data_IF_281963976345
#
_entry.id   IF_281963976345
#
_cell.length_a   1.000
_cell.length_b   1.000
_cell.length_c   1.000
_cell.angle_alpha   90.00
_cell.angle_beta   90.00
_cell.angle_gamma   90.00
#
_symmetry.space_group_name_H-M   'P 1'
#
loop_
_entity.id
_entity.type
_entity.pdbx_description
1 polymer ?
#
# COMPACT_ATOMS: atom_id res chain seq x y z
N UNK A 1 32.61 56.98 30.36
CA UNK A 1 32.76 57.99 28.85
C UNK A 1 31.78 58.03 27.68
N UNK A 2 31.20 58.73 28.09
CA UNK A 2 30.53 59.79 27.42
C UNK A 2 30.67 60.12 25.65
N UNK A 3 29.83 60.37 24.78
CA UNK A 3 28.68 61.45 24.60
C UNK A 3 28.08 60.65 23.74
N UNK A 4 26.61 61.01 24.20
CA UNK A 4 25.67 62.01 23.42
C UNK A 4 25.71 62.54 22.15
N UNK A 5 24.71 63.18 21.56
CA UNK A 5 23.42 62.95 21.40
C UNK A 5 23.04 63.68 20.34
N UNK A 6 22.04 63.74 20.05
CA UNK A 6 20.39 64.40 19.59
C UNK A 6 20.33 64.61 18.06
N UNK A 7 19.45 64.73 17.21
CA UNK A 7 18.63 65.63 16.67
C UNK A 7 19.13 66.68 15.37
N UNK A 8 17.96 66.75 14.76
CA UNK A 8 17.08 66.56 14.38
C UNK A 8 16.54 66.85 13.19
N UNK A 9 15.30 66.48 12.59
CA UNK A 9 14.88 67.67 11.22
C UNK A 9 13.93 69.00 11.54
N UNK A 10 13.64 69.49 10.44
CA UNK A 10 13.02 69.71 8.90
C UNK A 10 12.83 69.95 7.70
N UNK A 11 12.48 69.85 7.09
CA UNK A 11 12.12 71.09 6.17
C UNK A 11 12.04 70.72 4.56
N UNK A 12 10.85 70.58 4.07
CA UNK A 12 10.39 70.60 2.50
C UNK A 12 10.79 71.78 1.29
N UNK A 13 11.15 71.32 0.20
CA UNK A 13 10.87 72.37 -0.78
C UNK A 13 11.01 70.96 -2.05
N UNK A 14 9.65 71.05 -2.56
CA UNK A 14 9.48 70.12 -3.98
C UNK A 14 9.97 71.78 -5.18
N UNK A 15 10.38 71.00 -6.50
CA UNK A 15 9.14 70.74 -7.69
C UNK A 15 9.41 70.14 -8.75
N UNK A 16 8.27 69.67 -9.40
CA UNK A 16 8.51 69.46 -10.51
C UNK A 16 9.26 68.68 -11.90
N UNK A 17 8.28 67.61 -11.81
CA UNK A 17 7.74 67.03 -13.30
C UNK A 17 9.17 66.70 -14.10
N UNK A 18 9.44 65.62 -14.07
CA UNK A 18 9.89 65.00 -15.89
C UNK A 18 10.02 63.73 -16.42
N UNK A 19 9.03 62.99 -17.05
CA UNK A 19 8.57 62.14 -17.55
C UNK A 19 9.76 61.76 -18.52
N UNK A 20 10.29 60.47 -18.09
CA UNK A 20 11.45 59.79 -19.45
C UNK A 20 11.30 58.36 -18.75
N UNK A 21 10.16 57.68 -19.26
CA UNK A 21 10.10 56.29 -19.37
C UNK A 21 11.53 55.49 -20.08
N UNK A 22 12.80 55.03 -19.12
CA UNK A 22 13.77 54.35 -19.70
C UNK A 22 13.26 52.85 -19.61
N UNK A 23 12.92 52.02 -21.27
CA UNK A 23 12.63 50.35 -20.94
C UNK A 23 13.91 50.26 -20.49
N UNK A 24 14.08 49.54 -18.97
CA UNK A 24 15.08 48.49 -19.30
C UNK A 24 14.78 47.54 -19.31
N UNK A 25 14.97 46.37 -20.40
CA UNK A 25 15.38 45.16 -20.88
C UNK A 25 15.85 44.47 -19.61
N UNK A 26 14.68 43.83 -19.02
CA UNK A 26 14.96 42.35 -18.23
C UNK A 26 14.66 41.63 -19.13
N UNK A 27 15.86 40.84 -19.06
CA UNK A 27 16.07 39.51 -19.67
C UNK A 27 15.08 38.34 -18.49
N UNK A 28 14.30 37.43 -19.77
CA UNK A 28 12.96 36.66 -18.94
C UNK A 28 13.70 35.84 -18.03
N UNK A 29 13.74 35.88 -16.81
CA UNK A 29 13.70 34.68 -15.93
C UNK A 29 12.25 33.85 -16.32
N UNK A 30 12.93 32.84 -17.21
CA UNK A 30 11.91 31.46 -17.17
C UNK A 30 11.71 30.89 -15.73
N UNK A 31 10.42 31.92 -14.97
CA UNK A 31 10.02 30.82 -13.82
C UNK A 31 9.16 30.38 -14.37
N UNK A 32 8.70 28.74 -14.51
CA UNK A 32 7.95 27.72 -14.48
C UNK A 32 7.64 27.97 -13.15
N UNK A 33 6.04 28.54 -13.44
CA UNK A 33 5.03 28.53 -12.53
C UNK A 33 4.41 27.04 -13.45
N UNK A 34 4.42 26.57 -12.05
CA UNK A 34 3.72 25.05 -12.22
C UNK A 34 2.21 25.64 -12.19
N UNK A 35 1.59 25.46 -13.11
CA UNK A 35 -0.21 25.79 -13.14
C UNK A 35 -0.77 24.56 -12.58
N UNK A 36 -0.86 24.54 -11.09
CA UNK A 36 -1.64 23.36 -10.69
C UNK A 36 -3.25 23.22 -10.56
N UNK A 37 -3.47 22.45 -11.86
CA UNK A 37 -4.70 22.16 -12.52
C UNK A 37 -5.17 20.68 -11.19
N UNK A 38 -6.28 21.24 -10.22
CA UNK A 38 -6.82 20.59 -9.61
C UNK A 38 -7.98 19.47 -10.36
N UNK A 39 -7.24 18.37 -10.03
CA UNK A 39 -8.46 17.18 -10.33
C UNK A 39 -7.47 15.75 -10.18
N UNK A 40 -7.57 14.75 -9.23
CA UNK A 40 -7.11 13.20 -9.07
C UNK A 40 -6.16 13.19 -8.28
N UNK A 41 -6.13 12.72 -7.56
CA UNK A 41 -5.39 12.65 -5.91
C UNK A 41 -3.76 11.95 -7.00
N UNK A 42 -2.60 12.80 -6.36
CA UNK A 42 -1.42 12.46 -6.59
C UNK A 42 -1.07 11.28 -6.71
N UNK A 43 -1.35 10.53 -7.43
CA UNK A 43 -0.15 9.55 -8.01
C UNK A 43 1.14 10.31 -7.90
N UNK A 44 2.00 9.66 -7.21
CA UNK A 44 3.40 9.80 -6.88
C UNK A 44 3.92 9.54 -8.47
N UNK A 45 4.42 10.81 -8.68
CA UNK A 45 5.49 11.25 -9.93
C UNK A 45 6.17 9.72 -10.50
N UNK A 46 5.94 9.21 -11.86
CA UNK A 46 6.89 7.86 -12.09
C UNK A 46 8.48 8.09 -12.12
N UNK A 47 8.75 7.17 -11.07
CA UNK A 47 10.20 7.80 -10.70
C UNK A 47 11.32 7.05 -12.35
N UNK A 48 11.01 6.33 -13.39
CA UNK A 48 11.29 5.29 -13.86
C UNK A 48 12.38 4.42 -13.64
N UNK A 49 11.96 3.90 -11.74
CA UNK A 49 12.77 2.83 -11.37
C UNK A 49 11.69 1.74 -10.88
N UNK A 50 12.82 0.39 -10.41
CA UNK A 50 11.78 -0.03 -10.68
C UNK A 50 10.77 -0.53 -9.48
N UNK A 51 10.66 0.39 -8.10
CA UNK A 51 10.01 1.04 -7.74
C UNK A 51 8.32 1.60 -7.97
N UNK A 52 8.44 2.13 -9.19
CA UNK A 52 6.95 2.47 -9.52
C UNK A 52 5.73 1.48 -9.77
N UNK A 53 4.79 1.69 -9.66
CA UNK A 53 3.55 0.63 -10.31
C UNK A 53 3.95 0.76 -11.83
N UNK A 54 3.76 -0.93 -12.17
CA UNK A 54 3.51 -0.98 -13.81
C UNK A 54 2.35 -0.24 -14.13
N UNK A 55 1.42 -0.37 -13.65
CA UNK A 55 0.11 0.45 -13.75
C UNK A 55 -0.43 1.17 -12.60
N UNK A 56 -0.43 3.01 -13.04
CA UNK A 56 -0.81 3.17 -11.79
C UNK A 56 -2.13 3.12 -11.15
N UNK A 57 -2.91 2.38 -11.98
CA UNK A 57 -4.15 2.04 -10.88
C UNK A 57 -4.05 0.87 -10.71
N UNK A 58 -2.85 -0.26 -10.77
CA UNK A 58 -2.53 -1.50 -10.03
C UNK A 58 -2.56 -0.78 -8.39
N UNK A 59 -3.54 -2.18 -7.69
CA UNK A 59 -3.83 -1.80 -6.12
C UNK A 59 -2.40 -2.35 -5.61
N UNK A 60 -1.71 -1.33 -4.94
CA UNK A 60 -0.44 -1.76 -3.89
C UNK A 60 -1.20 -1.55 -2.37
N UNK A 61 -0.76 -2.90 -2.14
CA UNK A 61 -0.87 -3.66 -0.52
C UNK A 61 0.63 -3.48 -0.36
N UNK A 62 1.05 -3.00 0.68
CA UNK A 62 2.36 -3.01 1.36
C UNK A 62 2.26 -3.85 2.87
N UNK A 63 3.47 -4.49 3.05
CA UNK A 63 3.45 -5.22 4.42
C UNK A 63 5.04 -5.16 4.87
N UNK A 64 4.91 -4.11 6.34
CA UNK A 64 5.77 -4.01 7.41
C UNK A 64 6.15 -4.16 8.61
N UNK A 65 6.67 -5.75 9.44
CA UNK A 65 6.93 -5.47 10.57
C UNK A 65 8.07 -4.61 11.03
N UNK A 66 7.62 -3.73 11.75
CA UNK A 66 8.31 -2.09 11.89
C UNK A 66 9.55 -2.48 13.42
N UNK A 67 9.38 -3.34 13.66
CA UNK A 67 10.14 -3.89 15.79
C UNK A 67 9.31 -2.78 16.59
N UNK A 68 8.48 -3.14 17.62
CA UNK A 68 7.82 -2.62 18.37
C UNK A 68 7.46 -0.72 18.21
N UNK A 69 6.62 -0.49 17.65
CA UNK A 69 6.57 1.22 17.66
C UNK A 69 7.70 2.10 17.16
N UNK A 70 8.65 1.19 16.33
CA UNK A 70 10.13 2.05 16.28
C UNK A 70 9.92 3.25 15.13
N UNK A 71 8.63 3.02 14.60
CA UNK A 71 8.25 4.30 13.42
C UNK A 71 7.59 5.61 14.58
N UNK A 72 7.54 5.44 15.82
CA UNK A 72 7.31 6.38 16.87
C UNK A 72 8.67 7.14 17.47
N UNK A 73 8.17 8.65 17.49
CA UNK A 73 9.19 9.20 18.42
C UNK A 73 9.80 8.40 19.78
N UNK A 74 10.94 8.82 20.23
CA UNK A 74 11.44 8.38 21.57
C UNK A 74 10.97 8.46 22.63
N UNK A 75 10.09 9.94 22.47
CA UNK A 75 9.60 10.53 24.00
C UNK A 75 7.92 10.26 24.04
N UNK A 76 7.33 9.49 22.78
CA UNK A 76 5.88 9.12 22.89
C UNK A 76 5.62 8.33 24.07
N UNK A 77 4.80 8.54 24.75
CA UNK A 77 4.46 7.39 26.02
C UNK A 77 3.73 6.44 25.71
N UNK A 78 3.57 6.21 24.55
CA UNK A 78 2.58 4.67 23.91
C UNK A 78 3.80 3.74 23.36
N UNK A 79 5.12 3.96 23.52
CA UNK A 79 6.12 3.38 23.01
C UNK A 79 5.69 2.05 23.24
N UNK A 80 5.76 0.55 22.99
CA UNK A 80 6.05 -0.64 23.99
C UNK A 80 7.68 -0.39 24.26
N UNK A 81 7.60 -1.63 25.35
CA UNK A 81 8.71 -1.56 25.74
C UNK A 81 9.63 -2.33 24.98
N UNK A 82 9.41 -2.93 24.33
CA UNK A 82 10.43 -4.21 23.45
C UNK A 82 10.74 -2.85 22.18
N UNK A 83 10.28 -1.84 22.19
CA UNK A 83 10.80 -0.97 21.09
C UNK A 83 12.28 -0.80 21.29
N UNK A 84 13.37 -0.99 20.31
CA UNK A 84 14.88 -0.87 20.08
C UNK A 84 15.32 0.42 19.79
N UNK A 85 14.16 0.96 18.74
CA UNK A 85 15.48 2.24 18.20
C UNK A 85 13.94 3.22 17.35
N UNK A 86 14.58 4.38 17.53
CA UNK A 86 13.82 5.69 17.04
C UNK A 86 14.07 5.29 15.15
N UNK A 87 12.74 4.89 14.33
CA UNK A 87 13.13 4.83 13.04
C UNK A 87 12.07 6.13 12.33
N UNK A 88 11.65 7.06 12.82
CA UNK A 88 10.55 8.17 12.12
C UNK A 88 10.77 8.53 10.93
N UNK A 89 11.82 8.52 10.89
CA UNK A 89 12.71 9.67 9.49
C UNK A 89 12.33 8.49 8.37
N UNK A 90 13.09 7.25 8.88
CA UNK A 90 13.32 5.97 7.51
C UNK A 90 12.22 5.48 7.62
N UNK A 91 11.22 4.99 8.33
CA UNK A 91 9.65 4.66 7.83
C UNK A 91 8.78 5.84 6.83
N UNK A 92 9.39 7.11 6.98
CA UNK A 92 8.57 8.19 6.65
C UNK A 92 9.28 8.78 4.97
N UNK A 93 10.31 7.73 4.94
CA UNK A 93 11.39 7.88 3.48
C UNK A 93 10.56 6.67 2.62
N UNK A 94 10.24 5.33 3.49
CA UNK A 94 10.03 4.35 2.78
C UNK A 94 8.43 4.70 2.47
N UNK A 95 7.49 4.99 3.16
CA UNK A 95 6.45 4.98 3.06
C UNK A 95 5.70 5.83 1.94
N UNK A 96 6.72 6.95 1.56
CA UNK A 96 6.66 8.15 0.84
C UNK A 96 7.13 7.54 -0.79
N UNK A 97 8.15 6.39 -0.70
CA UNK A 97 9.01 5.90 -1.56
C UNK A 97 7.49 4.70 -2.27
N UNK A 98 7.02 3.88 -1.33
CA UNK A 98 6.63 2.57 -1.52
C UNK A 98 5.05 3.54 -2.34
N UNK A 99 4.71 4.47 -1.89
CA UNK A 99 3.34 4.93 -1.86
C UNK A 99 2.05 4.08 -1.95
N UNK A 100 1.96 3.14 -0.83
CA UNK A 100 1.07 2.17 -0.63
C UNK A 100 -0.41 2.96 -1.05
N UNK A 101 -1.39 1.98 -1.39
CA UNK A 101 -2.72 2.19 -1.59
C UNK A 101 -3.50 1.42 -0.27
N UNK A 102 -2.92 0.45 0.74
CA UNK A 102 -3.29 -0.22 1.99
C UNK A 102 -1.62 -0.53 2.58
N UNK A 103 -2.05 -0.38 3.59
CA UNK A 103 -0.56 -1.08 4.28
C UNK A 103 -0.87 -2.21 5.38
N UNK A 104 -0.31 -3.50 5.70
CA UNK A 104 -0.19 -3.71 6.99
C UNK A 104 0.92 -3.16 7.46
N UNK A 105 0.90 -3.69 8.90
CA UNK A 105 1.86 -3.38 10.05
C UNK A 105 1.97 -4.40 10.87
N UNK A 106 3.08 -5.11 11.78
CA UNK A 106 2.88 -5.57 13.04
C UNK A 106 3.74 -5.20 13.84
N UNK A 107 4.10 -5.46 15.05
CA UNK A 107 4.44 -4.54 16.05
C UNK A 107 3.80 -3.70 16.29
N UNK A 108 2.67 -3.26 16.25
CA UNK A 108 2.05 -2.15 17.18
C UNK A 108 1.92 -2.29 18.21
N UNK A 109 2.11 -0.94 19.51
CA UNK A 109 1.59 -1.16 20.59
C UNK A 109 -0.30 -1.05 20.43
N UNK A 110 -0.34 -2.59 21.12
CA UNK A 110 -1.65 -3.05 20.63
C UNK A 110 -2.92 -2.34 21.90
N UNK A 111 -2.17 -0.85 22.78
CA UNK A 111 -3.17 0.11 23.17
C UNK A 111 -3.08 1.00 22.42
N UNK A 112 -2.41 1.40 22.01
CA UNK A 112 -2.12 2.86 20.81
C UNK A 112 -3.24 2.92 19.97
N UNK A 113 -4.16 4.43 20.02
CA UNK A 113 -4.82 4.84 19.17
C UNK A 113 -4.61 4.33 17.66
N UNK A 114 -5.10 4.09 17.10
CA UNK A 114 -4.88 3.53 15.42
C UNK A 114 -5.07 5.06 14.92
N UNK A 115 -5.58 5.48 15.44
CA UNK A 115 -5.49 7.49 15.06
C UNK A 115 -3.72 7.75 14.34
N UNK A 116 -2.71 7.42 16.27
CA UNK A 116 -1.47 7.64 15.84
C UNK A 116 -1.15 6.94 14.67
N UNK A 117 -1.21 5.78 14.04
CA UNK A 117 -0.77 5.38 13.25
C UNK A 117 -0.93 6.16 12.25
N UNK A 118 -2.36 6.11 11.87
CA UNK A 118 -3.45 7.02 10.26
C UNK A 118 -2.65 8.36 10.48
N UNK A 119 -2.10 9.17 11.36
CA UNK A 119 -1.52 10.64 11.79
C UNK A 119 -0.59 10.68 10.67
N UNK A 120 0.24 9.33 10.59
CA UNK A 120 1.90 9.47 9.95
C UNK A 120 1.48 9.36 8.48
N UNK A 121 0.43 8.69 7.84
CA UNK A 121 0.28 8.36 6.44
C UNK A 121 -0.80 9.57 5.98
N UNK A 122 -1.76 10.47 7.22
CA UNK A 122 -2.06 11.43 6.73
C UNK A 122 -0.80 12.66 6.60
N UNK A 123 0.08 12.52 7.03
CA UNK A 123 1.04 13.66 6.83
C UNK A 123 1.92 13.40 5.69
N UNK A 124 2.41 12.20 5.60
CA UNK A 124 3.59 11.77 4.82
C UNK A 124 2.37 11.23 3.07
N UNK A 125 1.51 11.17 2.94
CA UNK A 125 0.77 10.35 2.00
C UNK A 125 -0.43 11.38 1.96
N UNK A 126 -0.82 12.80 1.76
CA UNK A 126 -2.01 13.27 2.06
C UNK A 126 -2.96 12.92 0.99
N UNK A 127 -4.00 12.93 1.64
CA UNK A 127 -5.82 12.43 0.51
C UNK A 127 -6.01 13.93 -0.17
N UNK A 128 -6.55 13.56 -1.39
CA UNK A 128 -7.36 14.47 -2.23
C UNK A 128 -8.68 14.78 -0.89
N UNK A 129 -9.18 16.40 -1.34
CA UNK A 129 -9.90 16.98 -0.32
C UNK A 129 -10.10 17.23 0.85
N UNK A 130 -8.50 16.91 1.33
CA UNK A 130 -8.62 16.77 3.24
C UNK A 130 -9.27 16.08 3.69
N UNK A 131 -9.38 14.84 2.97
CA UNK A 131 -9.41 13.68 3.35
C UNK A 131 -8.74 12.52 4.42
N UNK A 132 -8.78 11.92 5.25
CA UNK A 132 -7.99 11.15 5.89
C UNK A 132 -7.90 9.93 5.47
N UNK A 133 -6.56 8.90 5.79
CA UNK A 133 -6.38 7.24 5.62
C UNK A 133 -7.30 6.72 7.07
N UNK A 134 -7.87 5.48 6.76
CA UNK A 134 -8.58 4.61 7.40
C UNK A 134 -7.69 3.74 8.40
N UNK A 135 -8.05 3.07 9.31
CA UNK A 135 -7.35 2.38 10.20
C UNK A 135 -8.19 1.61 11.00
N UNK A 136 -7.76 0.22 11.44
CA UNK A 136 -7.75 -0.81 11.88
C UNK A 136 -6.72 -1.45 12.58
N UNK A 137 -6.98 -1.87 14.16
CA UNK A 137 -5.87 -2.22 15.28
C UNK A 137 -6.55 -3.41 15.45
N UNK A 138 -5.91 -4.56 15.57
CA UNK A 138 -6.22 -6.00 16.79
C UNK A 138 -5.03 -6.15 17.04
N UNK A 139 -4.57 -6.49 18.61
CA UNK A 139 -3.42 -7.06 19.01
C UNK A 139 -2.30 -6.25 18.22
N UNK A 140 -1.39 -6.62 18.15
CA UNK A 140 -0.34 -5.73 17.03
C UNK A 140 -0.23 -5.59 15.98
N UNK A 141 -0.77 -5.78 14.95
CA UNK A 141 -1.50 -5.85 13.76
C UNK A 141 -2.10 -4.42 13.53
N UNK A 142 -1.99 -3.83 12.61
CA UNK A 142 -2.58 -2.72 11.91
C UNK A 142 -2.78 -3.11 10.33
N UNK A 143 -4.00 -2.45 10.16
CA UNK A 143 -4.28 -2.18 8.18
C UNK A 143 -4.47 -0.62 8.47
N UNK A 144 -3.91 0.05 7.87
CA UNK A 144 -3.87 1.17 7.15
C UNK A 144 -4.38 1.78 5.52
N UNK A 145 -5.47 2.15 4.88
CA UNK A 145 -6.29 2.29 3.80
C UNK A 145 -6.63 3.93 3.92
N UNK A 146 -6.10 4.06 2.02
CA UNK A 146 -6.65 5.37 1.88
C UNK A 146 -8.27 5.09 1.39
N UNK A 147 -8.99 3.92 1.94
CA UNK A 147 -10.37 3.86 1.62
C UNK A 147 -11.19 3.42 2.84
N UNK A 148 -12.11 3.47 3.34
CA UNK A 148 -13.02 3.30 4.16
C UNK A 148 -12.99 1.66 4.64
N UNK A 149 -12.85 1.24 6.03
CA UNK A 149 -13.14 0.04 6.41
C UNK A 149 -14.17 -0.53 7.00
N UNK A 150 -14.63 -1.95 6.77
CA UNK A 150 -15.56 -2.66 7.29
C UNK A 150 -15.61 -3.58 7.53
N UNK A 151 -16.52 -4.77 7.97
CA UNK A 151 -16.54 -5.79 8.19
C UNK A 151 -15.27 -6.35 9.26
N UNK A 152 -14.80 -5.15 10.57
CA UNK A 152 -13.39 -5.03 10.99
C UNK A 152 -13.54 -6.34 12.18
N UNK A 153 -13.00 -7.23 12.21
CA UNK A 153 -12.90 -8.52 13.22
C UNK A 153 -11.44 -8.57 13.76
N UNK A 154 -11.13 -8.68 14.82
CA UNK A 154 -9.98 -8.92 15.50
C UNK A 154 -9.07 -10.36 16.03
N UNK A 155 -10.57 -10.92 15.64
CA UNK A 155 -10.37 -12.64 16.17
C UNK A 155 -11.24 -13.83 15.01
N UNK A 156 -11.05 -14.87 14.96
CA UNK A 156 -11.68 -15.78 14.14
C UNK A 156 -12.84 -16.57 15.06
N UNK A 157 -13.85 -17.29 14.58
CA UNK A 157 -14.33 -18.16 15.58
C UNK A 157 -14.77 -19.40 14.48
N UNK A 158 -13.87 -20.70 15.36
CA UNK A 158 -13.37 -20.54 16.51
C UNK A 158 -12.10 -19.80 16.89
N UNK A 159 -11.97 -19.32 17.69
CA UNK A 159 -10.74 -17.90 17.93
C UNK A 159 -9.51 -19.02 17.68
N UNK A 160 -8.50 -18.26 17.20
CA UNK A 160 -6.84 -18.77 17.36
C UNK A 160 -6.22 -18.35 18.23
N UNK A 161 -5.00 -18.36 18.81
CA UNK A 161 -4.26 -18.12 20.36
C UNK A 161 -3.68 -17.22 20.04
N UNK A 162 -3.92 -16.11 19.35
CA UNK A 162 -3.49 -14.95 18.94
C UNK A 162 -4.27 -14.25 18.42
N UNK A 163 -4.79 -12.46 18.77
CA UNK A 163 -5.93 -12.14 18.22
C UNK A 163 -5.11 -11.52 16.97
N UNK A 164 -5.60 -10.33 16.19
CA UNK A 164 -4.97 -9.90 14.95
C UNK A 164 -5.75 -8.79 14.63
N UNK A 165 -5.69 -8.48 13.28
CA UNK A 165 -7.00 -7.40 12.53
C UNK A 165 -7.33 -8.09 11.13
N UNK A 166 -8.65 -7.93 10.56
CA UNK A 166 -9.25 -8.20 9.79
C UNK A 166 -10.01 -7.39 9.15
N UNK A 167 -10.24 -6.83 8.21
CA UNK A 167 -11.20 -5.58 7.10
C UNK A 167 -11.33 -6.28 6.41
N UNK A 168 -12.65 -5.50 5.39
CA UNK A 168 -12.96 -5.63 4.38
C UNK A 168 -12.52 -3.64 3.76
N UNK A 169 -11.53 -3.84 2.61
CA UNK A 169 -11.43 -2.21 1.80
C UNK A 169 -12.65 -2.05 1.50
N UNK A 170 -13.71 -1.20 1.47
CA UNK A 170 -14.35 -0.40 0.40
C UNK A 170 -13.69 0.40 -0.62
N UNK A 171 -13.59 -0.72 -1.80
CA UNK A 171 -12.44 -0.10 -3.04
C UNK A 171 -13.30 0.76 -3.72
N UNK A 172 -12.80 1.84 -4.55
CA UNK A 172 -13.51 2.32 -5.33
C UNK A 172 -14.09 1.29 -6.85
N UNK A 173 -15.41 1.29 -6.64
CA UNK A 173 -16.19 0.96 -7.58
C UNK A 173 -16.04 1.71 -8.69
N UNK A 174 -15.73 2.20 -9.61
CA UNK A 174 -15.13 2.80 -10.51
C UNK A 174 -13.83 1.87 -11.10
N UNK A 175 -13.10 1.56 -10.44
CA UNK A 175 -11.52 0.65 -10.47
C UNK A 175 -11.77 -0.36 -9.97
N UNK A 176 -12.39 -0.83 -9.13
CA UNK A 176 -12.65 -2.22 -8.46
C UNK A 176 -14.46 -3.21 -8.54
N UNK A 177 -14.47 -3.98 -9.34
CA UNK A 177 -15.79 -4.58 -9.04
C UNK A 177 -15.57 -5.44 -7.88
N UNK A 178 -14.84 -5.65 -7.07
CA UNK A 178 -15.04 -6.12 -5.98
C UNK A 178 -13.97 -5.45 -4.72
N UNK A 179 -14.81 -5.45 -3.36
CA UNK A 179 -13.66 -4.93 -2.33
C UNK A 179 -12.16 -5.97 -1.53
N UNK A 180 -11.62 -5.48 -1.55
CA UNK A 180 -10.42 -6.65 -0.99
C UNK A 180 -10.37 -7.20 0.63
N UNK A 181 -10.78 -8.30 1.05
CA UNK A 181 -10.99 -8.31 2.49
C UNK A 181 -9.24 -8.94 2.57
N UNK A 182 -8.85 -8.15 3.82
CA UNK A 182 -7.44 -7.91 4.51
C UNK A 182 -6.95 -8.78 5.43
N UNK A 183 -6.56 -10.08 5.97
CA UNK A 183 -5.92 -10.59 7.48
C UNK A 183 -4.81 -10.17 7.04
N UNK A 184 -4.56 -9.36 8.47
CA UNK A 184 -3.36 -8.89 8.71
C UNK A 184 -2.89 -9.74 10.15
N UNK A 185 -1.70 -10.79 9.24
CA UNK A 185 -0.94 -11.88 10.68
C UNK A 185 0.13 -10.95 11.17
N UNK A 186 0.31 -11.43 12.46
CA UNK A 186 1.65 -11.83 13.43
C UNK A 186 1.25 -13.17 13.77
N UNK A 187 2.16 -14.12 13.14
CA UNK A 187 2.16 -15.08 14.20
C UNK A 187 2.88 -15.08 14.86
N UNK A 188 2.55 -16.64 16.05
CA UNK A 188 3.78 -16.77 16.97
C UNK A 188 4.96 -17.01 16.99
N UNK A 189 6.01 -15.83 17.38
CA UNK A 189 7.79 -16.12 17.10
C UNK A 189 7.82 -17.23 17.14
N UNK A 190 9.54 -17.27 17.32
CA UNK A 190 10.46 -18.22 17.84
C UNK A 190 10.40 -19.55 17.36
N UNK A 191 11.52 -19.98 17.50
CA UNK A 191 11.53 -21.39 17.25
C UNK A 191 11.16 -22.62 18.55
N UNK A 192 10.86 -23.50 18.34
CA UNK A 192 10.68 -25.19 19.18
C UNK A 192 9.10 -25.49 18.93
N UNK A 193 9.20 -26.59 18.90
CA UNK A 193 7.85 -27.40 18.66
C UNK A 193 6.16 -26.69 19.44
N UNK A 194 6.73 -26.22 20.70
CA UNK A 194 5.58 -25.36 21.67
C UNK A 194 5.11 -24.65 20.47
N UNK A 195 5.76 -23.04 19.85
CA UNK A 195 5.72 -21.96 18.94
C UNK A 195 5.03 -22.61 18.16
N UNK A 196 5.98 -23.84 16.83
CA UNK A 196 5.15 -24.27 15.91
C UNK A 196 3.79 -25.09 15.99
N UNK A 197 3.48 -25.94 17.15
CA UNK A 197 1.99 -26.07 17.12
C UNK A 197 0.96 -24.43 17.51
N UNK A 198 1.85 -23.57 17.88
CA UNK A 198 0.81 -22.41 18.15
C UNK A 198 0.69 -21.66 16.54
N UNK A 199 1.84 -21.75 15.93
CA UNK A 199 1.75 -21.01 14.88
C UNK A 199 0.33 -22.03 13.67
N UNK A 200 0.16 -23.51 13.78
CA UNK A 200 -0.63 -23.95 12.74
C UNK A 200 -1.90 -23.87 13.71
N UNK A 201 -2.05 -23.95 14.94
CA UNK A 201 -3.42 -23.26 15.70
C UNK A 201 -4.01 -22.11 14.96
N UNK A 202 -2.80 -21.11 14.83
CA UNK A 202 -3.09 -19.68 13.91
C UNK A 202 -3.84 -20.27 12.63
N UNK A 203 -3.37 -20.64 11.89
CA UNK A 203 -3.16 -21.22 10.17
C UNK A 203 -4.82 -21.75 10.36
N UNK A 204 -4.74 -22.86 11.11
CA UNK A 204 -6.19 -23.96 11.07
C UNK A 204 -7.43 -22.56 11.30
N UNK A 205 -6.97 -21.83 12.27
CA UNK A 205 -8.13 -20.34 12.54
C UNK A 205 -8.34 -19.87 11.33
N UNK A 206 -7.48 -19.61 10.43
CA UNK A 206 -7.39 -18.52 9.31
C UNK A 206 -8.57 -19.38 8.40
N UNK A 207 -7.92 -20.31 7.93
CA UNK A 207 -8.73 -21.44 7.19
C UNK A 207 -10.18 -21.57 7.41
N UNK A 208 -10.23 -21.91 8.71
CA UNK A 208 -11.65 -21.92 9.11
C UNK A 208 -12.34 -20.15 8.76
N UNK A 209 -11.73 -19.79 9.40
CA UNK A 209 -12.61 -18.06 8.96
C UNK A 209 -12.75 -17.90 7.68
N UNK A 210 -11.67 -18.16 6.54
CA UNK A 210 -11.68 -17.62 5.22
C UNK A 210 -12.69 -18.66 4.82
N UNK A 211 -13.10 -20.05 5.11
CA UNK A 211 -14.29 -20.77 5.00
C UNK A 211 -15.57 -20.08 4.76
N UNK A 212 -15.59 -20.37 6.53
CA UNK A 212 -16.71 -18.76 7.33
C UNK A 212 -17.04 -17.54 5.86
N UNK A 213 -15.89 -17.18 5.87
CA UNK A 213 -16.63 -16.19 4.95
C UNK A 213 -16.48 -16.13 3.65
N UNK A 214 -16.92 -17.23 2.58
CA UNK A 214 -17.00 -17.83 1.71
C UNK A 214 -19.02 -18.62 1.96
N UNK A 215 -18.87 -18.68 3.05
CA UNK A 215 -20.48 -19.79 3.55
C UNK A 215 -21.28 -18.31 3.99
N UNK A 216 -22.66 -18.04 3.47
CA UNK A 216 -23.80 -17.53 4.06
C UNK A 216 -24.12 -17.75 5.14
N UNK A 217 -24.42 -17.12 5.99
CA UNK A 217 -24.99 -17.37 7.67
C UNK A 217 -24.06 -17.29 8.84
N UNK A 218 -22.58 -17.71 8.74
CA UNK A 218 -21.79 -17.50 9.57
C UNK A 218 -21.59 -16.49 10.44
N UNK A 219 -20.14 -16.53 10.53
CA UNK A 219 -19.49 -14.98 11.68
C UNK A 219 -19.24 -13.92 10.36
N UNK A 220 -19.06 -14.33 9.47
CA UNK A 220 -18.44 -13.24 8.48
C UNK A 220 -19.19 -14.11 7.44
N UNK A 221 -20.03 -13.16 5.99
CA UNK A 221 -20.32 -13.62 4.85
C UNK A 221 -20.02 -12.79 3.73
N UNK A 222 -18.98 -12.85 2.87
CA UNK A 222 -18.32 -11.79 1.65
C UNK A 222 -19.45 -12.18 0.88
N UNK A 223 -19.33 -11.19 -0.50
CA UNK A 223 -19.71 -11.51 -1.86
C UNK A 223 -19.11 -12.42 -2.44
N UNK A 224 -19.38 -13.24 -3.11
CA UNK A 224 -18.70 -14.24 -4.04
C UNK A 224 -17.60 -13.49 -4.73
N UNK A 225 -16.65 -14.01 -5.04
CA UNK A 225 -15.19 -13.64 -5.65
C UNK A 225 -14.47 -12.33 -5.08
N UNK A 226 -15.55 -12.39 -3.89
CA UNK A 226 -14.05 -11.35 -3.45
C UNK A 226 -12.69 -11.95 -2.58
N UNK A 227 -11.96 -10.82 -3.34
CA UNK A 227 -10.78 -11.47 -2.86
C UNK A 227 -10.23 -11.45 -1.48
N UNK A 228 -9.21 -12.29 -1.09
CA UNK A 228 -8.94 -12.78 0.49
C UNK A 228 -7.56 -12.21 0.34
N UNK A 229 -6.70 -11.63 1.25
CA UNK A 229 -5.48 -12.03 1.22
C UNK A 229 -4.65 -12.13 2.42
N UNK A 230 -3.75 -12.79 3.24
CA UNK A 230 -3.60 -13.38 4.14
C UNK A 230 -2.43 -12.65 3.64
N UNK A 231 -2.02 -11.47 5.07
CA UNK A 231 -0.22 -10.56 4.92
C UNK A 231 -0.13 -10.52 6.12
N UNK A 232 1.35 -10.56 6.36
CA UNK A 232 2.15 -10.22 7.36
C UNK A 232 3.18 -11.37 7.51
N UNK A 233 3.85 -10.81 8.78
CA UNK A 233 4.91 -11.65 9.83
C UNK A 233 4.24 -13.19 9.91
N UNK A 234 4.31 -13.90 8.97
CA UNK A 234 4.07 -15.83 9.56
C UNK A 234 4.95 -16.61 10.47
N UNK A 235 6.11 -15.59 10.47
CA UNK A 235 6.98 -16.29 11.49
C UNK A 235 7.12 -17.37 11.28
N UNK A 236 7.19 -18.32 9.63
CA UNK A 236 7.67 -19.77 9.33
C UNK A 236 8.62 -20.04 9.73
N UNK A 237 8.68 -20.98 10.77
CA UNK A 237 10.22 -21.10 11.43
C UNK A 237 10.00 -22.80 12.12
N UNK A 238 10.69 -23.68 11.92
CA UNK A 238 10.54 -24.77 11.81
C UNK A 238 9.91 -25.69 10.94
N UNK A 239 8.46 -25.82 11.23
CA UNK A 239 7.87 -26.83 10.14
C UNK A 239 7.09 -26.15 8.92
N UNK A 240 6.81 -26.47 7.95
CA UNK A 240 6.28 -25.69 6.96
C UNK A 240 4.82 -26.27 6.98
N UNK A 241 4.31 -27.05 7.81
CA UNK A 241 2.49 -27.49 7.91
C UNK A 241 1.52 -26.11 8.29
N UNK A 242 1.96 -25.33 8.86
CA UNK A 242 1.54 -24.20 8.91
C UNK A 242 1.02 -23.27 8.11
N UNK A 243 2.40 -22.95 7.12
CA UNK A 243 2.08 -22.72 5.66
C UNK A 243 1.77 -23.25 4.85
N UNK A 244 1.63 -24.81 4.82
CA UNK A 244 0.82 -25.61 4.03
C UNK A 244 -0.75 -25.36 3.95
N UNK A 245 -1.32 -25.54 5.07
CA UNK A 245 -2.63 -24.86 5.80
C UNK A 245 -3.09 -23.70 4.85
N UNK A 246 -2.05 -22.47 5.40
CA UNK A 246 -2.48 -21.43 5.12
C UNK A 246 -2.73 -21.22 3.35
N UNK A 247 -1.79 -22.30 2.72
CA UNK A 247 -1.94 -22.45 1.24
C UNK A 247 -2.98 -23.41 0.31
N UNK A 248 -3.66 -24.45 1.26
CA UNK A 248 -4.49 -25.58 1.07
C UNK A 248 -5.55 -25.93 1.46
N UNK A 249 -5.46 -25.35 3.17
CA UNK A 249 -6.51 -25.24 3.61
C UNK A 249 -6.78 -26.72 4.52
N UNK A 250 -5.31 -27.63 4.46
CA UNK A 250 -5.64 -28.85 5.01
C UNK A 250 -5.17 -28.64 6.45
N UNK A 251 -6.65 -28.66 7.24
CA UNK A 251 -6.59 -28.32 8.40
C UNK A 251 -5.95 -29.24 9.79
N UNK A 252 -5.21 -29.03 10.46
CA UNK A 252 -4.17 -29.76 11.46
C UNK A 252 -5.42 -30.66 12.63
N UNK A 253 -6.33 -29.78 13.04
CA UNK A 253 -7.82 -30.46 14.41
C UNK A 253 -8.43 -29.87 13.35
N UNK A 254 -9.56 -30.23 12.79
CA UNK A 254 -10.93 -30.04 12.02
C UNK A 254 -11.77 -30.90 13.33
N UNK A 255 -11.49 -30.86 14.27
CA UNK A 255 -11.94 -31.53 15.50
C UNK A 255 -12.64 -29.87 16.02
N UNK A 256 -11.89 -28.94 16.11
CA UNK A 256 -12.01 -27.11 16.56
C UNK A 256 -12.06 -26.50 15.52
N UNK A 257 -12.12 -26.68 14.27
CA UNK A 257 -11.75 -25.86 13.33
C UNK A 257 -12.49 -26.26 11.91
N UNK A 258 -13.19 -27.40 12.12
CA UNK A 258 -13.69 -28.21 10.92
C UNK A 258 -13.45 -28.73 10.07
N UNK A 259 -13.97 -29.50 8.81
CA UNK A 259 -13.27 -30.08 7.80
C UNK A 259 -12.30 -29.23 7.00
N UNK A 260 -11.28 -29.78 6.55
CA UNK A 260 -10.38 -29.21 5.37
C UNK A 260 -11.15 -28.42 4.59
N UNK A 261 -10.43 -27.59 4.11
CA UNK A 261 -11.11 -26.65 3.13
C UNK A 261 -9.86 -25.19 2.40
N UNK A 262 -9.89 -25.81 0.85
CA UNK A 262 -9.17 -24.78 -0.24
C UNK A 262 -9.41 -23.44 -0.16
N UNK A 263 -8.55 -22.36 0.43
CA UNK A 263 -9.19 -21.10 0.52
C UNK A 263 -9.79 -20.40 -0.45
N UNK A 264 -9.39 -21.00 -1.48
CA UNK A 264 -9.65 -19.76 -2.64
C UNK A 264 -11.74 -20.09 -2.76
N UNK A 265 -11.91 -19.27 -3.80
CA UNK A 265 -13.60 -19.33 -4.29
C UNK A 265 -13.74 -20.57 -5.71
N UNK A 266 -12.45 -21.18 -6.00
CA UNK A 266 -12.79 -21.75 -7.22
C UNK A 266 -12.56 -23.73 -6.30
N UNK A 267 -12.18 -23.45 -5.06
CA UNK A 267 -11.55 -24.77 -4.64
C UNK A 267 -10.62 -25.25 -4.84
N UNK A 268 -9.40 -24.42 -5.11
CA UNK A 268 -8.66 -24.57 -5.20
C UNK A 268 -7.42 -23.70 -3.95
N UNK A 269 -6.00 -23.93 -4.09
CA UNK A 269 -5.35 -23.65 -3.00
C UNK A 269 -4.85 -22.12 -3.38
N UNK A 270 -4.74 -21.01 -2.26
CA UNK A 270 -4.15 -19.98 -2.29
C UNK A 270 -2.75 -19.76 -2.87
N UNK A 271 -2.16 -18.76 -3.73
CA UNK A 271 -0.86 -18.40 -3.80
C UNK A 271 -0.33 -17.78 -3.26
N UNK A 272 1.19 -18.11 -3.17
CA UNK A 272 2.01 -17.34 -2.02
C UNK A 272 3.12 -16.23 -3.53
N UNK A 273 2.59 -15.03 -3.02
CA UNK A 273 2.71 -13.69 -3.75
C UNK A 273 4.45 -13.90 -4.04
N UNK A 274 5.60 -14.95 -3.20
CA UNK A 274 6.86 -14.74 -2.92
C UNK A 274 7.86 -13.86 -3.86
N UNK A 275 7.90 -12.58 -3.16
CA UNK A 275 8.51 -11.52 -3.99
C UNK A 275 9.99 -11.54 -3.82
N UNK A 276 11.08 -10.84 -4.80
CA UNK A 276 12.32 -10.70 -4.42
C UNK A 276 12.91 -9.75 -4.31
N UNK A 277 14.30 -9.11 -3.85
CA UNK A 277 14.60 -8.31 -3.08
C UNK A 277 15.04 -7.37 -4.86
N UNK A 278 13.95 -6.26 -4.65
CA UNK A 278 14.13 -4.83 -5.38
C UNK A 278 13.51 -5.59 -7.11
N UNK A 279 12.94 -6.44 -7.26
CA UNK A 279 12.76 -7.83 -8.39
C UNK A 279 14.24 -7.48 -9.20
N UNK A 280 14.88 -8.01 -8.36
CA UNK A 280 16.70 -8.21 -8.51
C UNK A 280 16.87 -9.27 -7.91
N UNK A 281 18.22 -10.20 -8.91
CA UNK A 281 18.82 -11.48 -7.65
C UNK A 281 17.78 -12.52 -7.57
N UNK A 282 18.07 -13.45 -6.75
CA UNK A 282 17.71 -15.09 -5.98
C UNK A 282 17.10 -14.21 -4.44
N UNK A 283 17.79 -13.52 -4.03
CA UNK A 283 17.34 -12.94 -2.96
C UNK A 283 15.80 -12.99 -2.30
N UNK A 284 15.14 -13.23 -1.10
CA UNK A 284 14.09 -13.62 -0.90
C UNK A 284 13.41 -13.33 0.59
N UNK A 285 14.83 -13.42 1.28
CA UNK A 285 14.81 -13.36 2.54
C UNK A 285 13.55 -11.70 2.99
N UNK A 286 13.30 -11.79 4.24
CA UNK A 286 12.32 -10.46 4.65
C UNK A 286 13.01 -10.24 6.17
N UNK A 287 13.12 -11.15 6.82
CA UNK A 287 14.07 -11.06 8.36
C UNK A 287 15.31 -11.60 7.97
N UNK A 288 16.59 -10.53 8.29
CA UNK A 288 17.88 -10.68 8.85
C UNK A 288 18.80 -9.70 10.02
N UNK A 289 19.11 -10.41 10.72
CA UNK A 289 20.18 -10.10 11.88
C UNK A 289 21.86 -10.53 11.17
N UNK A 290 22.38 -9.74 11.38
CA UNK A 290 24.12 -10.18 10.99
C UNK A 290 24.75 -11.29 12.19
N UNK A 291 23.90 -10.55 13.59
CA UNK A 291 25.00 -10.44 14.82
C UNK A 291 23.74 -11.83 15.71
N UNK A 292 23.06 -12.27 14.62
CA UNK A 292 21.77 -13.55 15.31
C UNK A 292 22.76 -15.07 14.32
N UNK A 293 22.39 -15.74 15.64
CA UNK A 293 22.25 -16.94 14.90
C UNK A 293 21.52 -17.98 14.13
N UNK A 294 20.73 -17.33 13.72
CA UNK A 294 19.85 -17.60 12.54
C UNK A 294 19.94 -17.20 11.66
N UNK A 295 20.35 -18.22 10.45
CA UNK A 295 20.06 -17.26 8.80
C UNK A 295 18.89 -16.50 8.35
N UNK A 296 19.19 -15.56 7.29
CA UNK A 296 18.25 -14.87 6.88
C UNK A 296 17.31 -15.43 6.50
N UNK A 297 15.90 -15.26 6.87
CA UNK A 297 14.61 -16.18 6.62
C UNK A 297 13.75 -15.40 5.79
N UNK A 298 12.68 -16.15 4.78
CA UNK A 298 11.22 -15.18 4.67
C UNK A 298 10.01 -15.83 5.84
N UNK A 299 10.17 -14.59 6.05
CA UNK A 299 9.25 -14.79 7.80
C UNK A 299 8.03 -13.71 7.52
N UNK A 300 7.35 -12.98 6.19
CA UNK A 300 6.64 -12.33 6.23
C UNK A 300 6.47 -12.76 4.41
N UNK A 301 5.09 -12.64 4.35
CA UNK A 301 4.09 -13.69 3.17
C UNK A 301 2.97 -12.45 2.71
N UNK A 302 2.38 -12.63 1.31
CA UNK A 302 1.46 -12.13 0.97
C UNK A 302 0.35 -13.09 0.02
N UNK A 303 -0.61 -14.30 0.89
CA UNK A 303 -1.04 -15.03 0.09
C UNK A 303 -2.36 -15.18 0.06
N UNK A 304 -2.43 -14.88 -1.36
CA UNK A 304 -3.91 -14.66 -1.80
C UNK A 304 -4.86 -15.58 -2.89
N UNK A 305 -5.97 -15.56 -2.75
CA UNK A 305 -7.18 -16.14 -3.70
C UNK A 305 -6.78 -15.60 -5.18
N UNK A 306 -6.05 -16.06 -5.68
CA UNK A 306 -5.88 -16.06 -7.37
C UNK A 306 -6.99 -16.10 -8.32
N UNK A 307 -8.20 -16.82 -7.81
CA UNK A 307 -9.52 -17.00 -8.82
C UNK A 307 -10.09 -15.12 -9.21
N UNK A 308 -9.66 -14.36 -7.64
CA UNK A 308 -9.82 -13.21 -7.53
C UNK A 308 -8.90 -11.91 -7.97
N UNK A 309 -8.14 -12.38 -7.89
CA UNK A 309 -6.61 -11.64 -7.50
C UNK A 309 -5.44 -12.05 -8.08
N UNK A 310 -5.19 -10.69 -9.52
CA UNK A 310 -3.27 -11.12 -9.72
C UNK A 310 -2.72 -10.40 -9.76
N UNK A 311 -1.35 -10.71 -9.54
CA UNK A 311 0.09 -10.04 -9.41
C UNK A 311 0.60 -9.09 -10.28
N UNK A 312 0.63 -7.95 -10.38
CA UNK A 312 1.40 -7.34 -11.66
C UNK A 312 2.63 -7.00 -11.30
N UNK A 313 3.26 -6.61 -10.01
CA UNK A 313 4.39 -6.59 -9.95
C UNK A 313 4.33 -7.34 -8.31
N UNK A 314 5.57 -7.25 -7.92
CA UNK A 314 5.86 -7.91 -6.73
C UNK A 314 7.61 -7.33 -6.32
N UNK A 315 7.76 -6.86 -5.02
CA UNK A 315 8.95 -6.65 -4.30
C UNK A 315 9.33 -6.88 -3.16
N UNK A 316 10.66 -7.49 -2.37
CA UNK A 316 11.35 -6.95 -1.07
C UNK A 316 11.50 -5.74 -1.17
N UNK A 317 11.11 -4.61 -0.53
CA UNK A 317 12.54 -3.43 -0.54
C UNK A 317 13.61 -3.55 -0.13
N UNK A 318 14.70 -2.95 -0.50
CA UNK A 318 16.26 -3.51 0.30
C UNK A 318 16.74 -2.65 -0.24
N UNK A 319 17.03 -1.09 1.07
CA UNK A 319 17.63 -0.26 0.24
C UNK A 319 19.29 -0.25 0.16
N UNK A 320 19.64 -1.12 1.06
CA UNK A 320 21.21 -1.72 0.62
C UNK A 320 21.67 -2.41 -0.09
N UNK A 321 20.85 -2.79 -0.92
CA UNK A 321 20.93 -3.30 -2.19
C UNK A 321 20.93 -2.71 -3.77
N UNK A 322 20.07 -1.28 -3.22
CA UNK A 322 19.75 -0.47 -4.48
C UNK A 322 20.89 0.29 -4.71
N UNK A 323 20.72 0.55 -6.17
CA UNK A 323 21.91 1.85 -6.82
C UNK A 323 22.02 3.21 -6.13
N UNK A 324 22.28 3.52 -6.05
CA UNK A 324 22.67 5.11 -5.81
C UNK A 324 21.67 6.15 -6.59
N UNK A 325 21.46 5.65 -7.43
CA UNK A 325 20.67 6.50 -8.54
C UNK A 325 18.97 6.04 -8.30
N UNK A 326 18.97 4.72 -8.52
CA UNK A 326 17.88 4.45 -7.62
C UNK A 326 16.91 5.17 -6.41
N UNK A 327 18.20 4.80 -5.67
CA UNK A 327 17.80 5.95 -3.91
C UNK A 327 17.61 7.34 -4.23
N UNK A 328 17.79 8.12 -4.87
CA UNK A 328 18.54 9.33 -4.93
C UNK A 328 16.46 10.17 -5.77
N UNK A 329 16.04 9.20 -6.98
CA UNK A 329 15.24 9.18 -7.75
C UNK A 329 14.01 8.80 -6.97
N UNK A 330 14.13 7.95 -6.13
CA UNK A 330 13.16 7.67 -4.72
C UNK A 330 13.25 7.98 -3.29
N UNK A 331 13.77 9.24 -3.35
CA UNK A 331 13.78 10.15 -2.01
C UNK A 331 14.75 8.85 -0.81
N UNK A 332 15.43 8.20 -1.36
CA UNK A 332 15.59 7.18 -0.02
C UNK A 332 17.24 7.06 0.24
N UNK A 333 17.55 6.32 1.50
CA UNK A 333 18.88 6.20 2.05
C UNK A 333 19.22 4.92 1.95
N UNK A 334 20.42 4.40 1.86
CA UNK A 334 21.02 3.63 2.00
C UNK A 334 20.73 2.19 3.05
N UNK A 335 20.60 3.42 4.08
CA UNK A 335 20.56 2.27 5.55
C UNK A 335 18.36 2.65 6.26
N UNK A 336 18.20 2.93 5.08
CA UNK A 336 16.53 3.61 5.66
C UNK A 336 15.50 1.86 6.09
N UNK A 337 15.85 0.62 5.78
CA UNK A 337 15.70 -0.34 6.09
C UNK A 337 16.22 -1.24 6.96
N UNK A 338 17.53 -0.66 7.78
CA UNK A 338 18.51 -0.96 8.78
C UNK A 338 17.40 -0.96 9.99
N UNK A 339 17.04 -1.58 10.97
CA UNK A 339 17.07 -1.28 12.38
C UNK A 339 18.85 -0.21 12.90
N UNK A 340 19.53 -1.11 12.27
CA UNK A 340 21.15 -0.63 13.36
C UNK A 340 22.39 -1.16 12.23
N UNK A 341 22.68 -0.02 11.56
CA UNK A 341 24.29 -0.39 10.69
C UNK A 341 25.06 -1.18 11.66
N UNK A 342 25.58 -1.82 11.28
CA UNK A 342 25.42 -2.28 9.65
C UNK A 342 25.40 -3.77 9.80
N UNK A 343 23.89 -3.99 9.12
CA UNK A 343 23.48 -5.76 9.12
C UNK A 343 22.47 -6.44 9.72
N UNK A 344 22.01 -5.16 10.71
CA UNK A 344 20.70 -5.35 11.91
C UNK A 344 19.27 -4.94 10.63
N UNK A 345 18.57 -5.83 10.00
CA UNK A 345 17.51 -5.23 9.43
C UNK A 345 16.52 -5.61 10.59
N UNK A 346 16.12 -6.44 11.04
CA UNK A 346 15.27 -7.02 11.30
C UNK A 346 14.14 -7.72 10.45
N UNK A 347 13.30 -6.86 9.92
CA UNK A 347 12.30 -7.42 8.97
C UNK A 347 12.51 -6.25 7.84
N UNK A 348 12.09 -6.41 6.54
CA UNK A 348 12.17 -5.76 4.94
C UNK A 348 10.54 -5.59 4.70
N UNK A 349 10.19 -4.60 4.34
CA UNK A 349 9.25 -4.58 3.77
C UNK A 349 8.48 -4.80 2.53
N UNK A 350 7.70 -5.50 2.13
CA UNK A 350 6.97 -6.55 1.50
C UNK A 350 5.88 -5.55 0.20
N UNK A 351 6.05 -5.80 -0.87
CA UNK A 351 5.34 -4.82 -1.93
C UNK A 351 4.67 -5.41 -3.13
N UNK A 352 3.18 -5.49 -3.12
CA UNK A 352 2.20 -6.43 -3.68
C UNK A 352 1.49 -5.46 -4.86
N UNK A 353 1.53 -4.66 -6.01
CA UNK A 353 1.02 -4.47 -6.57
C UNK A 353 -0.28 -5.54 -7.58
N UNK A 354 -1.39 -5.41 -6.81
CA UNK A 354 -2.41 -6.64 -7.47
C UNK A 354 -3.92 -5.73 -8.37
N UNK A 355 -4.14 -6.55 -9.63
CA UNK A 355 -5.32 -6.38 -10.43
C UNK A 355 -6.43 -7.43 -9.79
N UNK A 356 -7.47 -7.45 -9.92
CA UNK A 356 -8.65 -8.11 -9.82
C UNK A 356 -8.77 -8.43 -11.19
N UNK A 357 -9.46 -9.68 -11.37
CA UNK A 357 -9.35 -11.13 -12.08
C UNK A 357 -10.57 -10.26 -12.88
N UNK A 358 -11.85 -9.59 -11.57
CA UNK A 358 -12.99 -8.80 -12.36
C UNK A 358 -12.57 -7.95 -13.25
N UNK A 359 -13.04 -7.44 -14.21
CA UNK A 359 -12.57 -6.36 -14.96
C UNK A 359 -13.87 -5.15 -14.40
N UNK A 360 -13.88 -4.17 -14.28
CA UNK A 360 -15.03 -3.04 -13.71
C UNK A 360 -15.33 -2.90 -15.20
N UNK A 361 -16.30 -3.13 -15.78
CA UNK A 361 -17.10 -2.69 -17.25
C UNK A 361 -16.60 -1.02 -17.30
N UNK A 362 -15.94 -1.38 -18.91
CA UNK A 362 -15.65 0.12 -19.31
C UNK A 362 -17.10 0.76 -19.62
N UNK A 363 -17.21 1.92 -18.66
CA UNK A 363 -17.96 2.76 -19.02
C UNK A 363 -17.91 3.75 -20.20
N UNK A 364 -16.76 4.31 -20.50
CA UNK A 364 -16.52 5.39 -21.62
C UNK A 364 -16.37 6.56 -20.67
N UNK A 365 -16.42 6.64 -19.94
CA UNK A 365 -16.35 7.75 -19.06
C UNK A 365 -14.40 7.67 -19.06
N UNK A 366 -13.61 8.37 -19.97
CA UNK A 366 -12.80 8.12 -19.83
C UNK A 366 -11.45 9.49 -19.20
N UNK A 367 -12.56 10.46 -19.21
CA UNK A 367 -12.34 11.80 -19.06
C UNK A 367 -11.96 11.79 -17.38
N UNK A 368 -13.13 11.01 -16.87
CA UNK A 368 -12.99 11.20 -15.33
C UNK A 368 -13.98 12.11 -14.68
N UNK A 369 -15.37 11.90 -15.36
CA UNK A 369 -16.01 13.44 -14.93
C UNK A 369 -17.17 12.82 -14.37
N UNK A 370 -17.56 11.51 -14.04
CA UNK A 370 -18.57 11.05 -14.13
C UNK A 370 -19.53 10.81 -14.59
N UNK A 371 -19.33 11.30 -16.08
CA UNK A 371 -20.19 11.05 -16.94
C UNK A 371 -19.61 10.73 -18.09
N UNK A 372 -20.34 9.57 -19.26
CA UNK A 372 -19.88 9.17 -20.37
C UNK A 372 -20.38 10.32 -21.71
N UNK A 373 -19.76 11.20 -22.48
CA UNK A 373 -20.35 11.95 -22.79
C UNK A 373 -19.55 12.24 -24.13
N UNK A 374 -19.64 13.52 -24.51
CA UNK A 374 -18.99 14.54 -26.29
C UNK A 374 -17.30 14.64 -25.36
N UNK A 375 -17.32 14.72 -24.28
CA UNK A 375 -16.17 15.13 -23.36
C UNK A 375 -15.20 14.06 -23.31
N UNK A 376 -15.53 12.54 -24.06
CA UNK A 376 -14.75 11.77 -23.62
C UNK A 376 -14.00 11.66 -25.00
N UNK A 377 -14.65 12.06 -26.16
CA UNK A 377 -14.20 11.32 -27.21
C UNK A 377 -12.81 12.15 -27.67
N UNK A 378 -11.94 13.26 -26.98
CA UNK A 378 -10.90 13.15 -27.28
C UNK A 378 -10.18 12.76 -26.56
N UNK A 379 -10.15 12.41 -25.17
CA UNK A 379 -9.66 11.53 -24.19
C UNK A 379 -9.27 9.88 -24.63
N UNK A 380 -10.13 9.12 -25.35
CA UNK A 380 -10.52 8.37 -25.78
C UNK A 380 -9.71 7.83 -27.30
N UNK A 381 -10.28 8.88 -28.17
CA UNK A 381 -8.94 9.18 -28.97
C UNK A 381 -8.15 9.36 -28.87
N UNK A 382 -7.28 10.22 -27.89
CA UNK A 382 -5.68 10.05 -27.45
C UNK A 382 -5.35 8.72 -26.59
N UNK A 383 -6.35 8.16 -25.88
CA UNK A 383 -5.83 6.90 -25.59
C UNK A 383 -5.59 5.99 -26.47
N UNK A 384 -6.70 5.69 -27.68
CA UNK A 384 -6.53 4.90 -28.99
C UNK A 384 -4.94 5.12 -30.25
N UNK A 385 -4.50 6.56 -30.25
CA UNK A 385 -3.55 6.83 -30.80
C UNK A 385 -2.49 6.84 -30.55
N UNK A 386 -2.26 7.07 -29.38
CA UNK A 386 -1.24 7.57 -28.45
C UNK A 386 -0.47 6.48 -27.29
N UNK A 387 -1.80 5.97 -26.53
CA UNK A 387 -1.67 5.19 -25.61
C UNK A 387 -1.41 6.56 -24.14
N UNK A 388 -1.49 7.91 -24.88
CA UNK A 388 -1.09 8.44 -23.91
C UNK A 388 -1.18 8.86 -22.60
N UNK A 389 -0.52 8.31 -21.56
CA UNK A 389 0.03 8.48 -20.34
C UNK A 389 0.08 7.00 -19.47
N UNK A 390 -0.81 5.76 -19.58
CA UNK A 390 -0.23 4.65 -19.03
C UNK A 390 -1.26 5.36 -17.57
N UNK A 391 -2.78 5.96 -18.27
CA UNK A 391 -3.55 5.93 -16.78
C UNK A 391 -4.77 4.73 -16.87
N UNK A 392 -4.13 3.49 -16.09
CA UNK A 392 -4.87 2.98 -15.95
C UNK A 392 -6.92 2.79 -15.72
N UNK A 393 -6.58 3.99 -14.75
CA UNK A 393 -8.00 4.34 -14.85
C UNK A 393 -8.71 4.64 -16.19
N UNK A 394 -7.87 5.37 -16.82
CA UNK A 394 -8.38 5.80 -18.23
C UNK A 394 -8.51 4.48 -19.02
N UNK A 395 -7.62 3.82 -18.94
CA UNK A 395 -7.61 2.19 -20.04
C UNK A 395 -8.73 1.69 -19.46
N UNK A 396 -9.33 1.25 -18.23
CA UNK A 396 -9.79 0.73 -17.73
C UNK A 396 -11.58 0.88 -18.44
N UNK A 397 -11.78 2.24 -18.14
CA UNK A 397 -12.67 3.26 -18.79
C UNK A 397 -12.87 2.88 -20.07
N UNK A 398 -11.86 2.57 -21.11
CA UNK A 398 -11.51 2.80 -22.30
C UNK A 398 -12.04 1.55 -22.62
N UNK A 399 -11.19 0.36 -22.08
CA UNK A 399 -11.04 -1.06 -22.57
C UNK A 399 -12.31 -1.85 -22.64
N UNK A 400 -13.19 -1.38 -23.49
CA UNK A 400 -14.48 -2.07 -24.09
C UNK A 400 -14.44 -4.00 -23.99
N UNK A 401 -13.26 -4.26 -25.25
CA UNK A 401 -12.78 -5.58 -24.77
C UNK A 401 -12.43 -6.38 -24.01
N UNK A 402 -11.45 -5.62 -23.06
CA UNK A 402 -11.37 -6.20 -21.93
C UNK A 402 -9.88 -7.03 -21.68
N UNK A 403 -9.00 -6.43 -22.99
CA UNK A 403 -7.60 -6.96 -23.90
C UNK A 403 -6.75 -6.36 -22.66
N UNK A 404 -6.79 -5.28 -22.15
CA UNK A 404 -6.02 -4.88 -20.94
C UNK A 404 -5.27 -3.53 -21.96
N UNK A 405 -5.78 -2.77 -23.15
CA UNK A 405 -5.45 -2.03 -23.81
C UNK A 405 -6.76 -1.03 -24.80
N UNK A 406 -6.61 -0.02 -25.03
CA UNK A 406 -7.70 1.01 -25.85
C UNK A 406 -7.24 0.78 -27.08
N UNK A 407 -7.78 0.04 -27.61
CA UNK A 407 -7.49 -0.17 -29.31
C UNK A 407 -8.37 -0.55 -30.41
N UNK A 408 -8.54 -0.65 -31.64
CA UNK A 408 -9.62 -0.68 -32.67
C UNK A 408 -10.83 -1.27 -32.14
N UNK A 409 -10.70 -2.56 -31.13
CA UNK A 409 -11.67 -3.18 -30.61
C UNK A 409 -12.40 -2.50 -29.56
N UNK A 410 -12.19 -1.82 -29.47
CA UNK A 410 -13.07 -0.47 -28.00
C UNK A 410 -14.05 0.35 -28.80
N UNK A 411 -13.78 0.66 -30.19
CA UNK A 411 -14.25 1.99 -30.89
C UNK A 411 -15.34 1.92 -31.10
N UNK A 412 -15.95 0.32 -31.65
CA UNK A 412 -17.20 0.30 -31.64
C UNK A 412 -18.13 0.28 -30.39
N UNK A 413 -18.22 -0.12 -28.97
CA UNK A 413 -18.58 -0.16 -27.90
C UNK A 413 -18.67 1.05 -27.60
N UNK A 414 -17.50 1.78 -27.27
CA UNK A 414 -17.03 3.32 -26.94
C UNK A 414 -18.35 4.47 -27.29
N UNK A 415 -18.71 4.12 -28.88
CA UNK A 415 -19.48 4.91 -30.01
C UNK A 415 -20.66 4.18 -29.11
N UNK A 416 -21.33 3.02 -28.79
CA UNK A 416 -22.71 2.98 -28.34
C UNK A 416 -22.74 3.15 -26.71
N UNK A 417 -21.75 3.70 -25.70
CA UNK A 417 -22.23 3.92 -24.38
C UNK A 417 -21.63 5.51 -24.98
N UNK A 418 -21.30 6.22 -25.70
CA UNK A 418 -21.59 7.90 -25.66
C UNK A 418 -22.80 8.15 -26.11
N UNK A 419 -23.06 7.48 -27.03
CA UNK A 419 -24.82 7.63 -27.58
C UNK A 419 -26.33 6.78 -26.94
N UNK A 420 -25.85 6.02 -26.48
CA UNK A 420 -26.44 5.36 -25.08
C UNK A 420 -27.68 4.28 -26.44
N UNK A 421 -28.11 3.84 -25.25
CA UNK A 421 -29.64 2.93 -26.25
C UNK A 421 -30.81 4.27 -26.84
#
# INVERSE_FOLDING_TARGET
>A
MCNDSRNSEPGHVAPMKKCCIRLRAQSPLLVLAAIALGSSGIARAQTGTFLDRQWPSDLRVADYNVNWDSIFPDNDPNNHSFRCCNKVAEFRRLIAAINPDIMTLQEINGSRPVTDVTAIFNTVLPLPGGASWHGAIGYNNVIVSRWPLSMIATQTTPAGNLPRVMALVDLPNDRFARDLYIINEHFKCCEGAANDLRRQIQADSIINWMRDARTAGGSITLSTGTPMLVIGDLNIVGSLNPLNTVLCGNISDNGTYGPDSPPDWDGSCSVDGHPLHNITGPEDYTWRDDGSNFDPGRLDFAIFTDSALSVAKKLILNTVTMTQADRDANGLQLNDVLLDPPGYYDHLPLVVDFRLTTPVPANGDVNLDGATNGRDIDWFVRLLLTGLGNDPLRIAKGDFSGNGVVDAADVSVFVNALVGP
#
